data_IF_345150394048
#
_entry.id   IF_345150394048
#
_cell.length_a   1.000
_cell.length_b   1.000
_cell.length_c   1.000
_cell.angle_alpha   90.00
_cell.angle_beta   90.00
_cell.angle_gamma   90.00
#
_symmetry.space_group_name_H-M   'P 1'
#
loop_
_entity.id
_entity.type
_entity.pdbx_description
1 polymer ?
#
# COMPACT_ATOMS: atom_id res chain seq x y z
N UNK A 1 5.91 19.46 0.61
CA UNK A 1 4.93 19.30 -0.96
C UNK A 1 3.51 19.72 0.18
N UNK A 2 2.86 20.67 -0.69
CA UNK A 2 1.34 20.34 0.21
C UNK A 2 0.34 19.30 -0.45
N UNK A 3 -1.10 18.99 0.54
CA UNK A 3 -1.84 17.68 -0.44
C UNK A 3 -2.16 18.20 -1.52
N UNK A 4 -2.14 19.25 -1.80
CA UNK A 4 -2.77 19.90 -3.67
C UNK A 4 -1.34 19.02 -4.05
N UNK A 5 -0.17 18.91 -4.20
CA UNK A 5 0.47 18.06 -4.86
C UNK A 5 0.78 16.70 -5.32
N UNK A 6 0.16 16.29 -4.17
CA UNK A 6 -0.19 14.48 -3.98
C UNK A 6 -1.25 14.39 -4.87
N UNK A 7 -2.53 15.07 -4.65
CA UNK A 7 -3.74 15.50 -6.08
C UNK A 7 -3.60 15.59 -6.92
N UNK A 8 -2.69 16.40 -7.16
CA UNK A 8 -2.32 16.82 -9.14
C UNK A 8 -1.86 15.43 -9.58
N UNK A 9 -0.75 14.58 -8.94
CA UNK A 9 -0.23 13.69 -9.76
C UNK A 9 -0.82 12.51 -9.56
N UNK A 10 -1.83 12.42 -8.86
CA UNK A 10 -3.53 11.51 -8.95
C UNK A 10 -3.71 11.58 -9.75
N UNK A 11 -3.99 12.77 -10.04
CA UNK A 11 -4.68 13.31 -11.56
C UNK A 11 -4.39 13.11 -13.39
N UNK A 12 -2.69 12.97 -13.06
CA UNK A 12 -2.01 12.71 -14.07
C UNK A 12 -1.87 11.05 -13.97
N UNK A 13 -1.59 10.34 -13.21
CA UNK A 13 -2.18 8.84 -13.58
C UNK A 13 -3.33 8.52 -13.82
N UNK A 14 -4.56 9.17 -13.44
CA UNK A 14 -5.66 9.33 -13.81
C UNK A 14 -6.29 9.87 -15.45
N UNK A 15 -5.58 10.28 -15.38
CA UNK A 15 -5.62 10.93 -16.78
C UNK A 15 -4.69 10.16 -18.21
N UNK A 16 -3.69 9.28 -17.49
CA UNK A 16 -3.11 7.83 -18.36
C UNK A 16 -1.83 8.46 -18.79
N UNK A 17 -1.39 9.97 -18.10
CA UNK A 17 -0.11 10.16 -18.26
C UNK A 17 1.21 9.24 -17.73
N UNK A 18 1.98 8.94 -18.90
CA UNK A 18 3.47 8.06 -18.61
C UNK A 18 4.08 8.95 -17.62
N UNK A 19 4.66 8.33 -16.30
CA UNK A 19 5.43 8.50 -15.43
C UNK A 19 6.72 8.98 -15.79
N UNK A 20 7.41 9.67 -15.56
CA UNK A 20 8.75 9.65 -15.71
C UNK A 20 9.96 8.48 -15.05
N UNK A 21 10.91 8.15 -15.56
CA UNK A 21 11.61 6.83 -14.63
C UNK A 21 12.21 8.07 -13.95
N UNK A 22 12.29 7.57 -12.65
CA UNK A 22 12.09 8.05 -10.77
C UNK A 22 14.32 7.78 -11.24
N UNK A 23 14.79 7.91 -10.26
CA UNK A 23 16.58 7.92 -10.17
C UNK A 23 16.31 6.42 -9.64
N UNK A 24 17.29 5.66 -9.03
CA UNK A 24 17.03 4.56 -7.69
C UNK A 24 17.17 5.60 -6.55
N UNK A 25 15.94 5.67 -5.90
CA UNK A 25 15.60 6.54 -4.72
C UNK A 25 15.22 5.74 -3.42
N UNK A 26 15.43 6.10 -2.13
CA UNK A 26 14.91 5.46 -1.44
C UNK A 26 13.80 5.17 -1.10
N UNK A 27 12.23 5.67 -1.83
CA UNK A 27 11.03 5.70 -2.12
C UNK A 27 11.12 4.06 -3.00
N UNK A 28 12.16 3.71 -4.06
CA UNK A 28 11.91 2.52 -4.85
C UNK A 28 12.25 1.49 -3.70
N UNK A 29 13.55 1.56 -3.44
CA UNK A 29 14.09 0.82 -2.13
C UNK A 29 13.04 0.51 -1.15
N UNK A 30 12.06 1.14 -0.90
CA UNK A 30 11.32 1.06 0.41
C UNK A 30 10.24 0.21 0.04
N UNK A 31 9.77 0.40 -1.37
CA UNK A 31 8.79 0.05 -2.31
C UNK A 31 8.92 -1.55 -2.51
N UNK A 32 9.92 -1.97 -2.90
CA UNK A 32 10.55 -3.27 -3.19
C UNK A 32 10.31 -4.07 -1.56
N UNK A 33 10.92 -3.48 -0.33
CA UNK A 33 10.37 -3.81 1.10
C UNK A 33 9.25 -4.16 0.91
N UNK A 34 8.44 -2.84 0.82
CA UNK A 34 7.10 -3.26 0.96
C UNK A 34 6.27 -4.73 0.03
N UNK A 35 6.68 -4.55 -1.39
CA UNK A 35 6.12 -5.42 -2.17
C UNK A 35 6.48 -6.48 -1.81
N UNK A 36 7.71 -6.90 -1.45
CA UNK A 36 8.29 -8.18 -0.72
C UNK A 36 7.62 -8.74 0.62
N UNK A 37 6.95 -8.02 1.84
CA UNK A 37 6.43 -8.07 2.63
C UNK A 37 4.99 -8.12 2.10
N UNK A 38 4.77 -7.77 1.50
CA UNK A 38 3.26 -7.89 1.13
C UNK A 38 2.92 -9.36 0.28
N UNK A 39 4.11 -10.24 0.24
CA UNK A 39 3.94 -11.85 -0.41
C UNK A 39 4.36 -12.47 0.52
N UNK A 40 4.43 -12.34 1.30
CA UNK A 40 4.86 -12.95 2.90
C UNK A 40 4.30 -14.58 2.78
N UNK A 41 4.64 -15.72 2.46
CA UNK A 41 3.08 -16.73 2.52
C UNK A 41 2.73 -16.64 3.66
N UNK A 42 2.99 -16.58 5.23
CA UNK A 42 2.35 -16.68 6.17
C UNK A 42 0.62 -15.23 6.15
N UNK A 43 0.68 -14.18 5.32
CA UNK A 43 -0.85 -13.89 4.98
C UNK A 43 -1.72 -14.81 4.51
N UNK A 44 -1.27 -15.98 3.08
CA UNK A 44 -1.76 -16.51 2.66
C UNK A 44 -2.52 -17.89 3.21
N UNK A 45 -1.34 -18.46 3.55
CA UNK A 45 -1.11 -19.92 4.58
C UNK A 45 -2.03 -19.86 6.22
N UNK A 46 -1.81 -18.69 6.69
CA UNK A 46 -2.29 -18.92 7.97
C UNK A 46 -3.00 -17.84 8.85
N UNK A 47 -3.38 -16.32 7.70
CA UNK A 47 -4.25 -15.77 7.57
C UNK A 47 -5.68 -16.07 6.52
N UNK A 48 -5.38 -16.81 5.61
CA UNK A 48 -6.45 -17.18 4.67
C UNK A 48 -6.46 -15.82 3.83
N UNK A 49 -5.45 -14.78 3.10
CA UNK A 49 -5.74 -14.72 2.17
C UNK A 49 -5.72 -15.32 0.77
N UNK A 50 -6.68 -15.03 0.13
CA UNK A 50 -6.77 -15.98 -1.42
C UNK A 50 -5.40 -15.69 -2.03
N UNK A 51 -4.68 -16.51 -2.67
CA UNK A 51 -3.42 -16.47 -3.54
C UNK A 51 -3.73 -16.38 -4.63
N UNK A 52 -4.61 -14.69 -5.22
CA UNK A 52 -4.73 -14.55 -6.40
C UNK A 52 -4.18 -13.33 -6.88
N UNK A 53 -4.32 -13.15 -8.45
CA UNK A 53 -3.60 -11.92 -8.72
C UNK A 53 -4.45 -10.70 -7.56
N UNK A 54 -5.82 -10.67 -7.59
CA UNK A 54 -6.52 -9.79 -6.44
C UNK A 54 -5.72 -9.56 -5.25
N UNK A 55 -5.64 -10.80 -4.18
CA UNK A 55 -5.33 -10.97 -3.21
C UNK A 55 -4.30 -10.62 -2.60
N UNK A 56 -3.36 -10.86 -4.14
CA UNK A 56 -1.79 -9.95 -4.05
C UNK A 56 -1.57 -8.77 -4.32
N UNK A 57 -3.05 -8.28 -4.90
CA UNK A 57 -2.85 -6.64 -5.02
C UNK A 57 -3.60 -5.84 -3.81
N UNK A 58 -4.48 -6.71 -2.85
CA UNK A 58 -5.27 -6.49 -1.93
C UNK A 58 -3.96 -6.08 -0.44
N UNK A 59 -3.23 -7.07 -0.46
CA UNK A 59 -2.22 -7.29 -0.16
C UNK A 59 -0.90 -5.96 0.42
N UNK A 60 -0.50 -6.16 -1.03
CA UNK A 60 0.24 -5.16 -1.62
C UNK A 60 -0.58 -3.45 -0.93
N UNK A 61 -1.74 -3.32 -1.52
CA UNK A 61 -2.41 -1.96 -0.96
C UNK A 61 -2.74 -1.91 0.65
N UNK A 62 -2.79 -2.49 1.42
CA UNK A 62 -2.65 -2.86 3.05
C UNK A 62 -1.45 -2.51 3.42
N UNK A 63 -0.05 -2.96 3.18
CA UNK A 63 1.10 -2.33 3.43
C UNK A 63 1.48 -1.32 2.92
N UNK A 64 1.27 -0.80 1.72
CA UNK A 64 1.55 0.74 1.02
C UNK A 64 0.60 1.87 2.29
N UNK A 65 -0.70 1.03 2.12
CA UNK A 65 -1.20 2.26 2.93
C UNK A 65 -0.71 2.44 4.33
N UNK A 66 -0.04 1.39 4.92
CA UNK A 66 0.15 1.87 6.55
C UNK A 66 1.38 2.42 6.87
N UNK A 67 2.55 2.48 5.59
CA UNK A 67 3.72 3.61 4.98
C UNK A 67 2.86 5.09 5.00
N UNK A 68 1.65 4.94 3.86
CA UNK A 68 0.89 6.45 3.46
C UNK A 68 0.37 6.78 4.94
N UNK A 69 -0.08 6.06 5.79
CA UNK A 69 -0.81 6.57 6.93
C UNK A 69 0.60 6.85 7.96
N UNK A 70 0.98 6.64 8.01
CA UNK A 70 2.59 6.87 9.10
C UNK A 70 2.86 8.15 8.13
N UNK A 71 3.38 8.36 6.87
CA UNK A 71 3.68 9.59 6.20
C UNK A 71 3.12 10.78 6.32
N UNK A 72 1.87 10.70 6.57
CA UNK A 72 0.69 11.88 6.15
C UNK A 72 0.56 12.51 7.60
N UNK A 73 1.01 14.33 6.67
CA UNK A 73 1.19 15.30 7.57
C UNK A 73 2.59 15.47 8.64
N UNK A 74 3.44 14.68 7.85
CA UNK A 74 4.80 14.71 8.33
C UNK A 74 6.00 16.21 7.74
N UNK A 75 7.15 15.86 7.57
CA UNK A 75 7.94 17.42 7.26
C UNK A 75 7.81 16.86 6.04
N UNK A 76 8.90 17.64 5.42
CA UNK A 76 8.38 18.14 3.68
C UNK A 76 9.54 16.59 2.81
N UNK A 77 10.29 15.90 3.73
CA UNK A 77 10.93 14.78 2.95
C UNK A 77 10.27 13.27 3.13
N UNK A 78 9.54 13.69 4.20
CA UNK A 78 8.50 12.31 4.33
C UNK A 78 7.26 12.50 3.46
N UNK A 79 6.80 13.85 3.06
CA UNK A 79 5.93 14.11 2.39
C UNK A 79 6.06 13.41 0.91
N UNK A 80 7.84 13.94 0.34
CA UNK A 80 8.35 13.52 -0.92
C UNK A 80 8.58 11.73 -1.00
N UNK A 81 9.12 11.35 0.09
CA UNK A 81 8.89 9.84 0.34
C UNK A 81 7.77 9.31 -0.31
N UNK A 82 6.68 9.62 0.70
CA UNK A 82 5.12 9.18 0.74
C UNK A 82 5.13 9.22 -0.79
N UNK A 83 4.90 10.46 -1.61
CA UNK A 83 4.56 10.67 -2.96
C UNK A 83 5.46 10.26 -3.86
N UNK A 84 6.81 9.54 -3.86
CA UNK A 84 8.04 8.91 -4.46
C UNK A 84 7.89 6.91 -4.52
N UNK A 85 7.08 6.43 -3.15
CA UNK A 85 5.88 5.17 -2.61
C UNK A 85 5.06 5.08 -3.27
N UNK A 86 4.12 5.68 -3.66
CA UNK A 86 2.95 6.23 -4.62
C UNK A 86 3.41 5.96 -6.09
N UNK A 87 4.61 6.86 -6.50
CA UNK A 87 4.66 6.59 -7.50
C UNK A 87 5.60 5.42 -8.23
N UNK A 88 6.08 4.76 -7.32
CA UNK A 88 6.32 3.72 -7.65
C UNK A 88 5.86 2.27 -7.63
N UNK A 89 4.50 2.71 -6.63
CA UNK A 89 3.29 1.48 -7.25
C UNK A 89 2.87 1.53 -8.21
N UNK A 90 2.60 2.91 -8.65
CA UNK A 90 1.56 2.55 -10.24
C UNK A 90 2.61 2.62 -11.73
N UNK A 91 3.68 2.78 -11.28
CA UNK A 91 4.71 2.41 -12.18
C UNK A 91 4.97 1.17 -12.55
N UNK A 92 4.81 0.73 -11.32
CA UNK A 92 5.14 -1.66 -11.42
C UNK A 92 3.78 -1.57 -11.52
N UNK A 93 2.60 -1.67 -11.21
CA UNK A 93 1.46 -1.76 -11.67
C UNK A 93 1.32 -1.55 -13.60
N UNK A 94 1.71 -0.16 -13.65
CA UNK A 94 1.79 0.13 -15.58
C UNK A 94 2.48 -1.29 -16.19
N UNK A 95 3.91 -1.17 -15.66
CA UNK A 95 4.30 -2.31 -16.26
C UNK A 95 3.82 -3.59 -16.10
N UNK A 96 3.47 -4.36 -14.90
CA UNK A 96 3.30 -5.67 -15.05
C UNK A 96 1.79 -6.01 -15.92
N UNK A 97 1.27 -4.90 -15.88
CA UNK A 97 0.01 -4.86 -17.07
C UNK A 97 0.32 -4.91 -18.49
N UNK A 98 1.45 -4.28 -18.55
CA UNK A 98 1.78 -4.08 -20.10
C UNK A 98 2.50 -5.54 -20.34
N UNK A 99 3.35 -6.66 -19.07
CA UNK A 99 3.76 -7.33 -19.44
C UNK A 99 2.66 -8.95 -19.44
N UNK A 100 1.72 -8.44 -19.15
CA UNK A 100 0.70 -9.83 -18.91
C UNK A 100 -0.25 -9.11 -20.19
N UNK A 101 0.46 -8.39 -21.09
CA UNK A 101 -0.17 -8.22 -22.91
C UNK A 101 -0.89 -7.30 -22.96
N UNK A 102 -1.56 -6.59 -21.91
CA UNK A 102 -2.88 -5.45 -21.94
C UNK A 102 -2.21 -4.60 -22.59
N UNK A 103 -2.93 -3.84 -23.87
CA UNK A 103 -2.85 -3.32 -24.86
C UNK A 103 -2.68 -1.65 -24.32
N UNK A 104 -2.39 -0.56 -24.74
CA UNK A 104 -1.74 0.46 -24.30
C UNK A 104 -3.37 1.77 -23.70
N UNK A 105 -4.23 1.40 -24.45
CA UNK A 105 -5.35 1.98 -24.01
C UNK A 105 -6.75 1.08 -22.90
N UNK A 106 -6.14 -0.17 -22.44
CA UNK A 106 -6.57 -1.11 -21.76
C UNK A 106 -5.87 -1.12 -19.97
N UNK A 107 -4.65 -0.32 -20.34
CA UNK A 107 -3.66 -0.40 -19.22
C UNK A 107 -3.79 0.61 -18.04
N UNK A 108 -4.24 1.53 -19.43
CA UNK A 108 -4.92 3.68 -18.28
C UNK A 108 -6.16 3.51 -17.83
N UNK A 109 -7.01 2.25 -18.13
CA UNK A 109 -8.46 2.42 -17.91
C UNK A 109 -8.13 1.15 -16.48
N UNK A 110 -7.08 0.55 -16.89
CA UNK A 110 -6.96 -0.58 -15.39
C UNK A 110 -6.41 0.36 -14.07
N UNK A 111 -5.22 0.54 -14.73
CA UNK A 111 -4.56 1.69 -13.59
C UNK A 111 -5.59 2.61 -12.80
N UNK A 112 -6.31 3.52 -13.95
CA UNK A 112 -7.52 4.39 -12.95
C UNK A 112 -8.25 3.45 -11.93
N UNK A 113 -8.68 2.63 -12.48
CA UNK A 113 -9.68 1.49 -11.89
C UNK A 113 -9.12 1.35 -10.24
N UNK A 114 -7.40 0.79 -10.57
CA UNK A 114 -6.72 0.27 -9.28
C UNK A 114 -6.16 1.13 -8.50
N UNK A 115 -5.72 2.79 -9.23
CA UNK A 115 -6.24 3.85 -8.30
C UNK A 115 -7.48 4.22 -7.83
N UNK A 116 -8.23 4.20 -7.65
CA UNK A 116 -9.48 4.64 -6.94
C UNK A 116 -9.74 3.49 -5.97
N UNK A 117 -9.59 2.23 -6.50
CA UNK A 117 -9.62 1.06 -5.33
C UNK A 117 -8.55 1.39 -4.11
N UNK A 118 -7.51 1.28 -4.82
CA UNK A 118 -6.53 1.69 -3.58
C UNK A 118 -6.88 2.95 -3.14
N UNK A 119 -7.09 4.23 -3.39
CA UNK A 119 -7.64 5.26 -2.62
C UNK A 119 -9.00 4.94 -1.00
N UNK A 120 -9.71 4.00 -1.69
CA UNK A 120 -10.91 3.43 -0.79
C UNK A 120 -10.39 2.90 -0.07
N UNK A 121 -9.09 1.97 -0.21
CA UNK A 121 -8.42 1.06 1.23
C UNK A 121 -7.82 2.05 1.86
N UNK A 122 -6.82 2.76 1.32
CA UNK A 122 -6.10 3.80 1.83
C UNK A 122 -7.20 4.85 2.83
N UNK A 123 -8.06 5.15 2.46
CA UNK A 123 -9.39 5.96 3.62
C UNK A 123 -9.85 5.17 4.53
N UNK A 124 -9.75 4.12 4.20
CA UNK A 124 -10.82 2.67 5.20
C UNK A 124 -9.61 2.61 6.28
N UNK A 125 -8.47 2.26 5.81
CA UNK A 125 -7.02 1.76 7.20
C UNK A 125 -6.96 3.25 7.80
N UNK A 126 -6.68 4.09 7.24
CA UNK A 126 -6.67 5.12 7.66
C UNK A 126 -7.10 5.63 8.65
N UNK A 127 -8.68 5.86 8.77
CA UNK A 127 -9.66 5.86 9.31
C UNK A 127 -9.54 4.59 11.00
N UNK A 128 -9.53 3.21 10.07
CA UNK A 128 -9.67 1.97 11.05
C UNK A 128 -8.36 2.20 12.15
N UNK A 129 -6.92 2.93 11.70
CA UNK A 129 -5.52 3.02 12.30
C UNK A 129 -6.07 4.13 13.56
N UNK A 130 -6.40 5.07 13.07
CA UNK A 130 -6.92 5.87 14.01
C UNK A 130 -8.04 5.58 15.56
N UNK A 131 -8.53 4.49 15.48
CA UNK A 131 -9.17 3.74 16.52
C UNK A 131 -8.72 3.01 17.35
N UNK A 132 -9.24 3.24 18.65
CA UNK A 132 -7.79 2.90 19.88
C UNK A 132 -7.98 1.22 19.70
N UNK A 133 -9.48 0.71 19.23
CA UNK A 133 -9.74 -0.76 19.17
C UNK A 133 -9.36 -0.94 17.60
N UNK A 134 -9.25 -2.52 17.28
CA UNK A 134 -9.16 -3.22 16.35
C UNK A 134 -10.80 -3.21 15.66
N UNK A 135 -11.94 -3.09 16.18
CA UNK A 135 -13.03 -3.10 15.31
C UNK A 135 -13.44 -2.88 13.80
N UNK A 136 -13.02 -1.56 13.69
CA UNK A 136 -13.17 -0.93 12.19
C UNK A 136 -11.99 -1.59 11.53
N UNK A 137 -10.42 -1.82 12.10
CA UNK A 137 -9.94 -2.74 11.06
C UNK A 137 -10.08 -3.80 10.85
N UNK A 138 -10.36 -4.76 11.72
CA UNK A 138 -11.63 -6.03 11.06
C UNK A 138 -12.25 -5.68 9.99
N UNK A 139 -13.17 -4.75 10.28
CA UNK A 139 -14.20 -4.29 9.43
C UNK A 139 -13.51 -4.07 8.09
N UNK A 140 -12.12 -3.36 8.14
CA UNK A 140 -11.44 -2.89 6.85
C UNK A 140 -11.12 -3.85 6.00
N UNK A 141 -10.46 -4.96 6.59
CA UNK A 141 -9.88 -5.81 6.16
C UNK A 141 -10.76 -7.02 5.85
N UNK A 142 -11.97 -7.24 6.19
CA UNK A 142 -12.89 -8.01 6.14
C UNK A 142 -13.42 -7.83 4.50
N UNK A 143 -13.90 -6.13 4.40
CA UNK A 143 -14.38 -5.84 3.17
C UNK A 143 -13.24 -5.52 2.29
N UNK A 144 -11.88 -5.44 2.15
CA UNK A 144 -11.00 -5.22 1.36
C UNK A 144 -10.24 -6.21 1.26
N UNK A 145 -9.73 -7.43 2.08
CA UNK A 145 -9.24 -8.07 1.38
C UNK A 145 -9.55 -9.77 1.15
N UNK A 146 -11.27 -9.92 2.67
CA UNK A 146 -11.48 -11.02 2.32
C UNK A 146 -12.72 -11.22 1.31
N UNK A 147 -13.21 -10.13 0.85
CA UNK A 147 -14.06 -9.49 -0.23
C UNK A 147 -15.53 -10.07 0.04
N UNK A 148 -16.18 -10.20 1.32
CA UNK A 148 -17.51 -10.55 2.11
C UNK A 148 -17.75 -12.03 1.59
N UNK A 149 -16.84 -12.79 1.41
CA UNK A 149 -17.13 -13.97 1.29
C UNK A 149 -16.81 -15.08 2.14
N UNK A 150 -17.14 -16.11 2.31
CA UNK A 150 -17.66 -17.02 3.43
C UNK A 150 -15.67 -17.35 3.73
N UNK A 151 -15.49 -16.42 5.23
CA UNK A 151 -14.56 -15.87 6.03
C UNK A 151 -13.49 -17.24 6.12
N UNK A 152 -12.62 -17.58 5.07
CA UNK A 152 -12.27 -18.85 5.42
C UNK A 152 -10.95 -18.36 6.39
N UNK A 153 -10.48 -16.84 6.79
CA UNK A 153 -9.39 -16.17 7.13
C UNK A 153 -9.47 -15.91 8.25
N UNK A 154 -8.95 -15.19 9.17
CA UNK A 154 -8.50 -14.86 10.38
C UNK A 154 -8.59 -13.63 10.40
N UNK A 155 -9.21 -12.58 10.10
CA UNK A 155 -9.46 -10.90 10.23
C UNK A 155 -8.77 -10.20 10.91
N UNK A 156 -9.22 -11.09 12.60
CA UNK A 156 -8.98 -10.58 13.94
C UNK A 156 -7.44 -10.75 14.17
N UNK A 157 -6.97 -11.75 13.87
CA UNK A 157 -5.77 -11.93 13.85
C UNK A 157 -4.88 -11.57 13.37
N UNK A 158 -5.21 -11.25 11.84
CA UNK A 158 -4.18 -10.16 10.67
C UNK A 158 -4.22 -9.01 11.89
N UNK A 159 -5.43 -8.07 11.97
CA UNK A 159 -5.38 -6.77 12.56
C UNK A 159 -4.82 -6.93 13.87
N UNK A 160 -4.18 -7.91 14.34
CA UNK A 160 -3.90 -7.75 15.66
C UNK A 160 -2.35 -7.47 15.28
N UNK A 161 -1.64 -8.00 14.02
CA UNK A 161 -0.43 -8.31 13.25
C UNK A 161 -0.25 -6.48 12.58
N UNK A 162 -1.11 -6.74 11.68
CA UNK A 162 -1.13 -5.17 11.06
C UNK A 162 -0.99 -3.60 12.21
N UNK A 163 -1.91 -4.13 13.14
CA UNK A 163 -1.72 -2.92 13.73
C UNK A 163 0.04 -3.02 15.07
N UNK A 164 0.66 -4.28 15.43
CA UNK A 164 1.69 -3.92 15.65
C UNK A 164 2.92 -3.78 14.76
N UNK A 165 2.24 -4.22 13.22
CA UNK A 165 3.61 -3.75 11.95
C UNK A 165 3.16 -1.74 12.44
N UNK A 166 2.31 -1.13 12.22
CA UNK A 166 2.02 -0.16 12.29
C UNK A 166 2.65 0.92 13.11
N UNK A 167 2.49 0.02 14.75
CA UNK A 167 2.68 0.69 15.74
C UNK A 167 4.64 0.93 16.02
N UNK A 168 5.44 -0.29 14.89
CA UNK A 168 6.31 -0.27 14.83
C UNK A 168 7.12 0.58 13.58
N UNK A 169 5.84 1.18 12.76
CA UNK A 169 6.65 2.00 11.60
C UNK A 169 5.89 3.45 12.89
N UNK A 170 5.54 3.84 13.48
CA UNK A 170 4.83 4.97 14.22
C UNK A 170 6.30 5.28 15.28
N UNK A 171 7.16 4.01 15.99
CA UNK A 171 8.10 4.10 16.92
C UNK A 171 9.44 4.64 16.00
N UNK A 172 9.73 4.59 14.86
CA UNK A 172 10.54 4.99 14.14
C UNK A 172 10.77 6.73 13.71
N UNK A 173 11.79 7.16 14.21
CA UNK A 173 12.16 8.93 13.68
C UNK A 173 11.50 9.15 12.28
N UNK A 174 11.59 10.47 12.20
CA UNK A 174 11.27 10.77 10.86
C UNK A 174 12.53 11.05 10.33
N UNK A 175 13.40 11.71 10.58
CA UNK A 175 14.99 11.28 10.64
C UNK A 175 15.26 9.77 10.23
N UNK A 176 15.93 9.50 9.37
CA UNK A 176 16.13 8.52 8.53
C UNK A 176 15.31 7.20 8.32
N UNK A 177 13.92 7.88 8.31
CA UNK A 177 13.14 7.33 8.36
C UNK A 177 13.05 5.42 6.78
N UNK A 178 13.34 6.33 6.39
CA UNK A 178 13.28 5.78 4.64
C UNK A 178 14.15 4.40 4.59
N UNK A 179 15.46 4.67 5.85
CA UNK A 179 16.43 3.60 5.75
C UNK A 179 16.30 2.59 7.35
N UNK A 180 15.82 3.21 8.05
CA UNK A 180 15.13 2.34 8.96
C UNK A 180 13.98 1.52 8.95
N UNK A 181 13.04 1.95 7.91
CA UNK A 181 11.72 1.34 8.11
C UNK A 181 12.37 0.22 6.84
N UNK A 182 12.96 -0.47 6.22
CA UNK A 182 13.70 -1.53 5.20
C UNK A 182 14.06 -2.28 6.26
N UNK A 183 14.33 -2.37 7.78
CA UNK A 183 14.25 -3.16 8.74
C UNK A 183 13.84 -4.49 8.24
N UNK A 184 13.89 -5.91 8.07
CA UNK A 184 12.85 -6.68 7.57
C UNK A 184 12.17 -6.91 8.88
N UNK A 185 12.83 -6.56 9.89
CA UNK A 185 11.36 -6.80 11.64
C UNK A 185 10.03 -6.00 11.75
N UNK A 186 10.38 -5.13 10.87
CA UNK A 186 9.28 -3.67 10.76
C UNK A 186 7.81 -3.97 9.81
N UNK A 187 8.17 -4.95 9.15
CA UNK A 187 6.82 -5.52 8.13
C UNK A 187 6.81 -7.31 8.75
N UNK A 188 7.46 -7.35 9.40
CA UNK A 188 7.21 -8.78 9.92
C UNK A 188 6.10 -9.19 10.43
N UNK A 189 5.39 -10.35 9.77
CA UNK A 189 3.96 -10.99 10.09
C UNK A 189 3.77 -12.34 10.47
#
# INVERSE_FOLDING_TARGET
>A
MSQVGFFQKLKQVLSGQKLAPLPVTDAEALYHHILQSSRAPQLYRDYGVEDSIDGRFDCLCLFQALFMCRLKGRNEELAELSQGLFDAMFQDMDLTLREMGVGDMGVGKRVKFMSEAYMGRLTAYDKALQQADNTALVEALHRNLYREGEVIGDAQALALQVRAIYKRLESLSDEGFAAAAQDPAILAV
#
